data_IF_814625266314
#
_entry.id   IF_814625266314
#
_cell.length_a   1.000
_cell.length_b   1.000
_cell.length_c   1.000
_cell.angle_alpha   90.00
_cell.angle_beta   90.00
_cell.angle_gamma   90.00
#
_symmetry.space_group_name_H-M   'P 1'
#
loop_
_entity.id
_entity.type
_entity.pdbx_description
1 polymer ?
#
# COMPACT_ATOMS: atom_id res chain seq x y z
N UNK A 1 -23.39 -3.24 29.81
CA UNK A 1 -23.45 -3.13 28.44
C UNK A 1 -23.58 -4.61 28.10
N UNK A 2 -24.40 -4.78 26.96
CA UNK A 2 -24.49 -6.20 26.49
C UNK A 2 -23.90 -6.28 25.12
N UNK A 3 -23.02 -7.26 24.80
CA UNK A 3 -22.32 -7.34 23.61
C UNK A 3 -22.54 -7.02 22.29
N UNK A 4 -23.84 -7.18 21.95
CA UNK A 4 -24.42 -6.94 20.69
C UNK A 4 -25.18 -5.45 20.93
N UNK A 5 -24.92 -4.66 21.77
CA UNK A 5 -25.09 -2.92 21.75
C UNK A 5 -23.62 -2.54 21.19
N UNK A 6 -22.24 -3.30 21.88
CA UNK A 6 -21.50 -2.42 21.48
C UNK A 6 -20.75 -2.58 19.48
N UNK A 7 -21.30 -4.34 19.17
CA UNK A 7 -21.12 -4.38 17.84
C UNK A 7 -22.02 -3.29 16.99
N UNK A 8 -23.01 -3.14 17.67
CA UNK A 8 -23.75 -2.11 16.47
C UNK A 8 -23.36 -0.69 16.69
N UNK A 9 -22.94 -0.43 17.90
CA UNK A 9 -22.36 0.83 18.18
C UNK A 9 -20.67 1.02 17.07
N UNK A 10 -20.39 0.08 17.19
CA UNK A 10 -18.67 -0.46 16.17
C UNK A 10 -19.28 -0.18 15.07
N UNK A 11 -20.25 -0.72 14.43
CA UNK A 11 -20.83 -0.67 12.84
C UNK A 11 -21.23 0.37 12.62
N UNK A 12 -22.06 0.84 13.30
CA UNK A 12 -22.23 2.67 13.34
C UNK A 12 -21.18 3.34 12.82
N UNK A 13 -20.10 3.35 14.02
CA UNK A 13 -18.89 4.07 13.73
C UNK A 13 -18.09 3.77 12.91
N UNK A 14 -17.75 2.69 12.03
CA UNK A 14 -17.49 2.25 11.39
C UNK A 14 -17.78 3.29 9.61
N UNK A 15 -18.94 2.52 9.83
CA UNK A 15 -20.04 3.57 8.44
C UNK A 15 -19.91 4.92 8.50
N UNK A 16 -20.01 5.22 9.64
CA UNK A 16 -20.05 6.83 9.78
C UNK A 16 -18.83 7.14 9.29
N UNK A 17 -17.55 6.92 9.85
CA UNK A 17 -16.06 7.18 9.43
C UNK A 17 -16.26 6.87 8.09
N UNK A 18 -16.58 5.67 7.69
CA UNK A 18 -15.99 5.47 6.26
C UNK A 18 -17.04 6.15 4.98
N UNK A 19 -18.14 6.66 5.66
CA UNK A 19 -19.16 7.44 4.54
C UNK A 19 -18.27 9.32 4.89
N UNK A 20 -17.75 9.82 6.00
CA UNK A 20 -17.16 10.74 6.38
C UNK A 20 -15.66 10.60 5.51
N UNK A 21 -14.99 9.41 5.23
CA UNK A 21 -13.47 9.46 4.69
C UNK A 21 -14.12 9.75 3.18
N UNK A 22 -15.31 9.28 2.34
CA UNK A 22 -15.41 9.65 1.02
C UNK A 22 -16.40 10.73 0.90
N UNK A 23 -17.22 11.31 1.66
CA UNK A 23 -17.31 12.81 1.71
C UNK A 23 -15.84 13.96 2.09
N UNK A 24 -15.34 13.84 2.83
CA UNK A 24 -13.83 14.55 2.19
C UNK A 24 -13.43 14.71 1.00
N UNK A 25 -13.43 14.06 0.35
CA UNK A 25 -13.45 14.11 -1.11
C UNK A 25 -11.54 14.21 -1.61
N UNK A 26 -10.79 14.79 -0.39
CA UNK A 26 -9.43 15.09 -0.57
C UNK A 26 -9.01 13.36 -0.58
N UNK A 27 -9.41 12.81 0.70
CA UNK A 27 -8.91 11.21 1.11
C UNK A 27 -8.99 10.32 0.59
N UNK A 28 -9.80 10.38 -0.34
CA UNK A 28 -10.28 9.05 -1.62
C UNK A 28 -9.00 9.24 -2.37
N UNK A 29 -8.86 10.28 -3.25
CA UNK A 29 -7.28 10.64 -3.82
C UNK A 29 -6.31 9.69 -3.68
N UNK A 30 -6.06 10.48 -2.41
CA UNK A 30 -4.67 9.55 -1.52
C UNK A 30 -4.72 8.15 -1.22
N UNK A 31 -6.07 7.52 -1.09
CA UNK A 31 -6.13 6.10 -1.11
C UNK A 31 -6.23 5.25 -1.81
N UNK A 32 -6.79 5.86 -3.57
CA UNK A 32 -6.49 5.18 -4.48
C UNK A 32 -5.16 5.16 -5.17
N UNK A 33 -4.58 6.56 -4.48
CA UNK A 33 -3.17 6.60 -5.31
C UNK A 33 -1.86 5.16 -4.60
N UNK A 34 -2.69 5.52 -3.26
CA UNK A 34 -1.64 4.39 -2.46
C UNK A 34 -1.45 2.93 -2.51
N UNK A 35 -3.25 2.67 -3.07
CA UNK A 35 -3.87 1.15 -3.82
C UNK A 35 -3.39 1.00 -4.78
N UNK A 36 -3.09 2.30 -5.43
CA UNK A 36 -2.79 2.08 -7.08
C UNK A 36 -1.12 1.97 -7.17
N UNK A 37 -0.23 2.61 -5.89
CA UNK A 37 1.27 2.18 -5.63
C UNK A 37 1.48 0.54 -5.50
N UNK A 38 0.50 0.07 -4.75
CA UNK A 38 0.93 -1.14 -3.65
C UNK A 38 0.09 -1.87 -5.02
N UNK A 39 -0.51 -1.93 -6.14
CA UNK A 39 -0.84 -2.56 -7.07
C UNK A 39 0.41 -2.88 -7.92
N UNK A 40 1.08 -1.48 -8.44
CA UNK A 40 1.99 -1.19 -9.27
C UNK A 40 3.46 -2.36 -8.73
N UNK A 41 3.71 -1.71 -7.41
CA UNK A 41 5.05 -2.49 -6.76
C UNK A 41 4.80 -4.15 -6.78
N UNK A 42 3.52 -4.59 -6.45
CA UNK A 42 3.25 -6.11 -6.72
C UNK A 42 3.47 -6.80 -8.11
N UNK A 43 2.93 -5.69 -9.29
CA UNK A 43 3.10 -6.02 -10.43
C UNK A 43 4.89 -6.00 -10.69
N UNK A 44 5.67 -4.66 -10.03
CA UNK A 44 6.93 -5.05 -10.64
C UNK A 44 7.68 -5.75 -9.79
N UNK A 45 7.64 -6.23 -8.61
CA UNK A 45 8.00 -7.50 -7.53
C UNK A 45 7.76 -8.83 -8.59
N UNK A 46 6.72 -8.90 -9.10
CA UNK A 46 6.08 -9.92 -9.59
C UNK A 46 7.68 -10.30 -11.23
N UNK A 47 7.56 -9.09 -11.86
CA UNK A 47 8.82 -8.75 -13.06
C UNK A 47 9.71 -9.26 -12.56
N UNK A 48 10.19 -8.85 -11.29
CA UNK A 48 11.64 -9.65 -10.68
C UNK A 48 12.18 -11.05 -11.15
N UNK A 49 10.61 -11.81 -10.92
CA UNK A 49 11.28 -13.56 -11.25
C UNK A 49 11.49 -13.66 -12.70
N UNK A 50 11.94 -12.62 -13.52
CA UNK A 50 11.79 -12.58 -14.76
C UNK A 50 13.27 -12.32 -15.03
N UNK A 51 14.10 -11.70 -13.77
CA UNK A 51 15.43 -11.18 -14.00
C UNK A 51 16.40 -12.19 -14.63
N UNK A 52 17.26 -12.02 -14.82
CA UNK A 52 18.42 -12.93 -15.13
C UNK A 52 18.84 -13.16 -13.85
N UNK A 53 19.27 -12.58 -12.99
CA UNK A 53 19.60 -13.51 -11.84
C UNK A 53 18.47 -14.14 -11.05
N UNK A 54 17.08 -13.99 -11.30
CA UNK A 54 16.30 -15.17 -11.24
C UNK A 54 15.98 -16.23 -11.94
N UNK A 55 16.51 -16.33 -13.01
CA UNK A 55 16.45 -17.16 -14.05
C UNK A 55 17.19 -18.17 -14.30
N UNK A 56 18.49 -17.52 -13.75
CA UNK A 56 19.96 -18.81 -13.32
C UNK A 56 19.55 -19.45 -11.94
N UNK A 57 18.75 -18.98 -11.41
CA UNK A 57 18.63 -19.81 -9.51
C UNK A 57 17.86 -21.33 -9.87
N UNK A 58 17.81 -22.07 -9.11
CA UNK A 58 16.82 -23.22 -9.05
C UNK A 58 15.65 -23.11 -8.59
N UNK A 59 14.59 -23.20 -9.39
CA UNK A 59 13.37 -23.05 -8.89
C UNK A 59 12.76 -23.29 -7.01
N UNK A 60 11.97 -22.40 -6.50
CA UNK A 60 12.08 -22.57 -5.30
C UNK A 60 12.30 -21.44 -4.68
N UNK A 61 12.89 -21.37 -3.07
CA UNK A 61 13.38 -19.96 -2.09
C UNK A 61 14.53 -19.43 -2.77
N UNK A 62 15.36 -20.38 -3.55
CA UNK A 62 16.69 -19.84 -3.80
C UNK A 62 16.40 -19.06 -5.47
N UNK A 63 15.42 -19.05 -6.32
CA UNK A 63 14.89 -17.98 -7.34
C UNK A 63 14.21 -17.05 -6.26
N UNK A 64 13.53 -17.20 -5.33
CA UNK A 64 12.99 -15.96 -4.60
C UNK A 64 14.17 -15.20 -4.22
N UNK A 65 15.18 -15.50 -3.70
CA UNK A 65 16.68 -14.92 -2.96
C UNK A 65 17.21 -14.25 -3.95
N UNK A 66 17.29 -14.67 -4.68
CA UNK A 66 18.25 -14.29 -6.35
C UNK A 66 17.36 -13.14 -6.49
N UNK A 67 15.84 -13.54 -6.96
CA UNK A 67 15.23 -12.13 -7.71
C UNK A 67 14.86 -10.81 -6.23
N UNK A 68 15.16 -11.43 -5.27
CA UNK A 68 15.35 -9.76 -3.79
C UNK A 68 16.76 -9.21 -4.51
N UNK A 69 17.79 -9.88 -4.87
CA UNK A 69 18.91 -9.41 -4.80
C UNK A 69 19.39 -8.29 -6.12
N UNK A 70 18.04 -8.75 -7.25
CA UNK A 70 18.08 -8.07 -8.11
C UNK A 70 18.17 -6.41 -8.35
N UNK A 71 19.21 -6.07 -9.22
CA UNK A 71 18.19 -4.43 -9.34
C UNK A 71 17.39 -4.54 -9.66
N UNK A 72 16.55 -4.64 -10.29
CA UNK A 72 15.05 -4.67 -10.76
C UNK A 72 14.27 -4.75 -9.11
N UNK A 73 14.29 -5.78 -8.71
CA UNK A 73 14.37 -5.67 -7.55
C UNK A 73 14.24 -4.33 -6.44
N UNK A 74 15.20 -3.92 -5.87
CA UNK A 74 15.94 -2.55 -5.22
C UNK A 74 15.33 -1.46 -5.77
N UNK A 75 15.41 -1.16 -7.37
CA UNK A 75 14.41 -0.19 -7.79
C UNK A 75 13.08 0.00 -7.63
N UNK A 76 12.28 -1.25 -7.88
CA UNK A 76 11.21 -1.58 -7.31
C UNK A 76 11.14 -0.67 -5.72
N UNK A 77 11.66 -1.23 -5.26
CA UNK A 77 11.68 -0.88 -3.65
C UNK A 77 11.98 0.45 -3.21
N UNK A 78 12.95 1.77 -4.02
CA UNK A 78 12.94 2.85 -4.28
C UNK A 78 11.56 3.65 -4.67
N UNK A 79 10.86 3.05 -5.94
CA UNK A 79 10.05 3.60 -6.59
C UNK A 79 9.00 4.04 -5.53
N UNK A 80 8.94 2.53 -4.60
CA UNK A 80 7.40 2.53 -3.38
C UNK A 80 7.50 3.40 -2.51
N UNK A 81 9.27 3.27 -2.02
CA UNK A 81 9.55 3.68 -0.72
C UNK A 81 9.11 5.57 -1.32
N UNK A 82 9.75 5.44 -2.55
CA UNK A 82 9.62 7.17 -2.58
C UNK A 82 8.11 7.71 -3.12
N UNK A 83 7.51 6.79 -3.49
CA UNK A 83 6.15 7.11 -3.54
C UNK A 83 5.17 7.35 -2.45
N UNK A 84 5.82 6.48 -1.32
CA UNK A 84 5.02 6.44 0.43
C UNK A 84 5.20 7.88 1.15
N UNK A 85 6.92 8.28 0.82
CA UNK A 85 7.48 9.35 1.07
C UNK A 85 6.84 10.97 0.44
N UNK A 86 6.13 10.72 -0.62
CA UNK A 86 5.72 11.77 -1.63
C UNK A 86 4.05 11.60 -1.17
N UNK A 87 3.89 10.66 -1.01
CA UNK A 87 2.01 10.63 -0.52
C UNK A 87 2.21 10.92 0.98
N UNK A 88 2.94 10.97 1.94
CA UNK A 88 2.74 10.97 3.55
C UNK A 88 3.07 12.39 3.52
N UNK A 89 4.16 13.43 2.81
CA UNK A 89 4.39 14.56 2.50
C UNK A 89 2.97 15.43 2.43
N UNK A 90 2.03 15.04 1.38
CA UNK A 90 0.99 15.42 0.95
C UNK A 90 -0.36 15.15 1.58
N UNK A 91 -0.20 14.12 2.46
CA UNK A 91 -1.51 13.49 3.43
C UNK A 91 -1.45 14.21 4.64
N UNK A 92 0.28 14.65 5.27
CA UNK A 92 0.53 15.06 6.78
C UNK A 92 -0.43 16.36 6.99
N UNK A 93 0.11 17.10 5.99
CA UNK A 93 -0.45 18.59 6.35
C UNK A 93 -1.80 19.07 6.30
N UNK A 94 -2.50 18.06 5.32
CA UNK A 94 -4.01 17.68 5.49
C UNK A 94 -4.42 17.56 6.60
N UNK A 95 -3.77 16.80 6.76
CA UNK A 95 -4.84 15.90 8.39
C UNK A 95 -4.60 16.86 9.54
N UNK A 96 -3.36 18.12 9.59
CA UNK A 96 -3.08 18.76 10.79
C UNK A 96 -3.85 20.20 10.32
N UNK A 97 -4.36 20.52 9.19
CA UNK A 97 -5.34 21.69 8.40
C UNK A 97 -6.56 21.43 9.18
N UNK A 98 -7.43 20.44 9.12
CA UNK A 98 -9.03 20.20 9.89
C UNK A 98 -8.98 19.79 11.10
N UNK A 99 -8.27 20.80 11.73
CA UNK A 99 -8.78 21.38 13.15
C UNK A 99 -9.41 22.56 13.39
#
# INVERSE_FOLDING_TARGET
MKVGQLISDLKEAVVTNVFQFFQAGRSIYIFLCGVSLLAIGLIVMIATFDSREAAAAPPGWERFVAATGSNQWVSCSFLIAGGCIVLSINYLPRLEGES
#
